data_IF_989150571423
#
_entry.id   IF_989150571423
#
_cell.length_a   1.000
_cell.length_b   1.000
_cell.length_c   1.000
_cell.angle_alpha   90.00
_cell.angle_beta   90.00
_cell.angle_gamma   90.00
#
_symmetry.space_group_name_H-M   'P 1'
#
loop_
_entity.id
_entity.type
_entity.pdbx_description
1 polymer ?
#
# COMPACT_ATOMS: atom_id res chain seq x y z
N UNK A 1 11.71 3.12 3.02
CA UNK A 1 10.61 2.26 1.86
C UNK A 1 9.16 2.71 2.67
N UNK A 2 8.11 2.88 1.98
CA UNK A 2 7.16 3.22 2.33
C UNK A 2 6.45 1.99 2.73
N UNK A 3 5.25 1.90 3.56
CA UNK A 3 4.32 0.94 3.55
C UNK A 3 2.48 1.39 3.36
N UNK A 4 2.18 1.79 2.33
CA UNK A 4 0.62 2.66 2.04
C UNK A 4 -0.52 1.85 2.05
N UNK A 5 -1.54 2.00 2.87
CA UNK A 5 -2.43 0.85 2.90
C UNK A 5 -3.71 1.46 3.77
N UNK A 6 -5.09 1.20 4.05
CA UNK A 6 -6.03 1.29 4.85
C UNK A 6 -5.41 0.68 6.01
N UNK A 7 -6.27 1.27 7.44
CA UNK A 7 -6.47 0.82 8.69
C UNK A 7 -7.06 -0.81 8.37
N UNK A 8 -7.10 -1.40 9.45
CA UNK A 8 -7.75 -3.21 9.99
C UNK A 8 -6.98 -3.76 8.68
N UNK A 9 -7.71 -4.74 7.82
CA UNK A 9 -6.77 -6.26 7.51
C UNK A 9 -6.00 -5.66 6.11
N UNK A 10 -5.38 -4.58 5.63
CA UNK A 10 -4.60 -3.73 4.79
C UNK A 10 -3.87 -4.05 5.83
N UNK A 11 -3.74 -3.25 6.67
CA UNK A 11 -2.10 -3.08 7.53
C UNK A 11 -2.51 -4.31 8.34
N UNK A 12 -2.93 -4.92 8.77
CA UNK A 12 -2.78 -6.08 9.50
C UNK A 12 -1.89 -7.25 8.97
N UNK A 13 -2.20 -7.42 7.49
CA UNK A 13 -1.08 -8.36 6.14
C UNK A 13 -0.16 -7.23 5.97
N UNK A 14 -0.04 -6.50 5.97
CA UNK A 14 1.13 -5.74 6.19
C UNK A 14 2.36 -5.80 7.47
N UNK A 15 1.74 -6.10 8.71
CA UNK A 15 2.67 -5.96 9.65
C UNK A 15 3.70 -7.39 9.15
N UNK A 16 3.41 -8.62 9.21
CA UNK A 16 4.71 -9.73 8.84
C UNK A 16 5.66 -9.02 8.04
N UNK A 17 5.48 -8.25 7.13
CA UNK A 17 6.51 -8.09 5.96
C UNK A 17 7.15 -6.79 7.43
N UNK A 18 6.85 -6.59 8.08
CA UNK A 18 7.88 -5.23 8.71
C UNK A 18 8.98 -5.97 9.81
N UNK A 19 9.16 -7.26 9.93
CA UNK A 19 9.79 -8.06 10.36
C UNK A 19 10.91 -8.37 9.00
N UNK A 20 10.67 -7.83 8.10
CA UNK A 20 11.79 -8.47 7.25
C UNK A 20 12.80 -6.89 7.02
N UNK A 21 12.57 -5.72 7.95
CA UNK A 21 13.08 -4.44 7.44
C UNK A 21 13.22 -3.16 8.47
N UNK A 22 14.35 -3.08 8.64
CA UNK A 22 14.65 -1.97 9.69
C UNK A 22 13.60 -1.13 9.67
N UNK A 23 13.02 -0.93 11.37
CA UNK A 23 12.24 0.61 12.37
C UNK A 23 12.59 1.76 11.22
N UNK A 24 14.04 1.82 11.33
CA UNK A 24 14.83 3.48 10.88
C UNK A 24 14.46 3.82 9.17
N UNK A 25 14.18 2.82 8.81
CA UNK A 25 14.26 2.78 7.69
C UNK A 25 12.65 2.73 6.80
N UNK A 26 11.58 2.66 7.63
CA UNK A 26 10.25 2.45 7.13
C UNK A 26 9.41 3.93 7.36
N UNK A 27 8.16 4.30 6.62
CA UNK A 27 7.47 5.28 6.43
C UNK A 27 6.00 4.32 6.33
N UNK A 28 4.89 4.40 7.22
CA UNK A 28 3.49 4.37 7.31
C UNK A 28 2.73 5.05 6.72
N UNK A 29 2.49 4.94 5.80
CA UNK A 29 0.85 6.16 5.36
C UNK A 29 -0.41 5.10 5.66
N UNK A 30 -1.18 5.12 6.41
CA UNK A 30 -2.49 5.19 6.59
C UNK A 30 -3.39 5.55 7.58
N UNK A 31 -4.79 4.94 7.25
CA UNK A 31 -5.24 5.80 8.24
C UNK A 31 -6.12 5.61 9.91
N UNK A 32 -6.08 7.39 10.58
CA UNK A 32 -5.89 6.86 11.68
C UNK A 32 -7.06 6.80 12.64
N UNK A 33 -6.93 5.39 12.71
CA UNK A 33 -8.04 4.89 13.57
C UNK A 33 -7.13 4.26 14.77
N UNK A 34 -8.43 3.52 15.65
CA UNK A 34 -8.12 3.34 16.96
C UNK A 34 -6.84 1.63 16.98
N UNK A 35 -7.30 1.00 16.00
CA UNK A 35 -6.58 -0.20 15.08
C UNK A 35 -5.08 0.33 15.28
N UNK A 36 -4.97 1.10 13.73
CA UNK A 36 -3.36 1.51 13.09
C UNK A 36 -2.73 2.25 14.67
N UNK A 37 -3.28 2.96 15.39
CA UNK A 37 -2.75 3.79 16.83
C UNK A 37 -2.19 2.53 17.48
N UNK A 38 -3.11 1.55 17.59
CA UNK A 38 -2.44 0.53 18.69
C UNK A 38 -1.09 -0.45 17.85
N UNK A 39 -1.25 -0.70 16.29
CA UNK A 39 -0.24 -1.33 15.62
C UNK A 39 0.81 -0.81 15.64
N UNK A 40 0.53 0.63 15.48
CA UNK A 40 2.08 1.73 15.24
C UNK A 40 2.61 2.06 15.83
N UNK A 41 1.74 1.53 17.50
CA UNK A 41 2.57 2.97 18.61
C UNK A 41 4.08 2.93 18.37
N UNK A 42 4.77 1.88 18.69
CA UNK A 42 6.25 1.79 18.19
C UNK A 42 6.97 2.00 17.02
N UNK A 43 6.02 2.95 16.35
CA UNK A 43 7.18 3.08 14.57
C UNK A 43 6.90 4.38 14.68
N UNK A 44 8.76 4.74 14.33
CA UNK A 44 9.08 5.84 14.39
C UNK A 44 8.40 7.05 13.53
N UNK A 45 7.92 6.82 12.36
CA UNK A 45 7.52 7.32 11.46
C UNK A 45 6.32 6.65 10.82
N UNK A 46 4.96 7.69 11.10
CA UNK A 46 3.81 7.28 10.58
C UNK A 46 2.81 8.59 10.22
N UNK A 47 2.35 8.58 8.75
CA UNK A 47 1.46 9.39 8.59
C UNK A 47 0.29 9.25 7.99
N UNK A 48 -0.49 9.64 8.91
CA UNK A 48 -1.99 9.63 8.53
C UNK A 48 -2.49 10.12 6.96
N UNK A 49 -3.35 9.72 6.49
CA UNK A 49 -3.66 9.62 5.40
C UNK A 49 -5.34 10.13 5.89
N UNK A 50 -5.71 10.80 4.46
CA UNK A 50 -7.34 11.09 4.57
C UNK A 50 -8.25 10.29 4.25
N UNK A 51 -9.23 9.64 5.19
CA UNK A 51 -10.11 9.23 5.20
C UNK A 51 -11.37 9.61 5.15
N UNK A 52 -13.10 9.04 4.61
CA UNK A 52 -12.94 8.03 3.97
C UNK A 52 -12.32 8.25 2.25
N UNK A 53 -11.31 6.91 1.81
CA UNK A 53 -10.99 7.61 0.04
C UNK A 53 -12.30 6.48 0.01
N UNK A 54 -13.25 6.02 0.03
CA UNK A 54 -14.33 5.16 -1.16
C UNK A 54 -14.98 6.30 -1.35
N UNK A 55 -15.59 6.54 -2.89
CA UNK A 55 -16.64 7.31 -3.42
C UNK A 55 -16.07 8.90 -3.02
N UNK A 56 -14.82 9.48 -2.83
CA UNK A 56 -14.66 10.73 -2.14
C UNK A 56 -13.47 11.02 -2.88
N UNK A 57 -13.79 11.64 -4.15
CA UNK A 57 -12.74 12.86 -4.57
C UNK A 57 -11.99 13.79 -4.26
N UNK A 58 -12.27 14.49 -3.01
CA UNK A 58 -12.13 15.02 -2.63
C UNK A 58 -10.77 14.62 -1.39
N UNK A 59 -10.59 13.49 -0.98
CA UNK A 59 -10.11 12.58 -0.07
C UNK A 59 -8.76 12.22 -1.26
N UNK A 60 -9.11 11.70 -2.33
CA UNK A 60 -8.33 10.88 -3.42
C UNK A 60 -7.36 12.13 -3.73
N UNK A 61 -7.32 14.00 -3.89
CA UNK A 61 -7.03 14.82 -4.30
C UNK A 61 -6.10 15.03 -3.29
N UNK A 62 -6.59 15.31 -1.70
CA UNK A 62 -5.60 15.31 -0.65
C UNK A 62 -4.49 14.61 -0.58
N UNK A 63 -5.04 13.32 -0.69
CA UNK A 63 -4.02 12.14 -0.40
C UNK A 63 -3.43 12.04 -1.69
N UNK A 64 -3.88 12.78 -2.83
CA UNK A 64 -2.47 12.78 -4.30
C UNK A 64 -1.48 14.01 -3.65
N UNK A 65 -1.72 15.28 -3.10
CA UNK A 65 -0.91 16.40 -2.42
C UNK A 65 0.11 15.95 -1.29
N UNK A 66 -0.88 14.61 -0.29
CA UNK A 66 0.19 14.33 0.14
C UNK A 66 1.30 13.51 -0.13
N UNK A 67 0.99 12.69 -0.79
CA UNK A 67 1.67 11.56 -2.00
C UNK A 67 2.77 12.35 -2.77
N UNK A 68 2.42 13.33 -3.33
CA UNK A 68 3.54 14.43 -4.02
C UNK A 68 4.61 15.14 -2.37
N UNK A 69 4.08 15.48 -1.59
CA UNK A 69 5.17 16.41 -0.68
C UNK A 69 5.79 14.98 0.09
N UNK A 70 5.01 14.36 0.31
CA UNK A 70 6.42 12.69 1.02
C UNK A 70 6.91 12.06 0.34
N UNK A 71 6.58 12.18 -0.94
CA UNK A 71 7.80 11.39 -1.99
C UNK A 71 8.93 12.26 -2.49
N UNK A 72 8.35 13.30 -2.56
CA UNK A 72 9.36 15.05 -2.89
C UNK A 72 10.51 14.99 -1.57
N UNK A 73 9.65 15.12 -0.32
CA UNK A 73 10.68 15.05 1.04
C UNK A 73 11.54 13.56 1.27
N UNK A 74 10.81 12.59 1.53
CA UNK A 74 11.42 11.41 1.38
C UNK A 74 12.45 10.23 0.92
N UNK A 75 12.14 10.57 -0.81
CA UNK A 75 12.19 10.04 -2.22
C UNK A 75 12.41 8.44 -1.47
N UNK A 76 11.21 7.86 -1.09
CA UNK A 76 12.00 6.24 -0.76
C UNK A 76 11.98 5.48 -1.84
N UNK A 77 12.67 4.44 -2.12
CA UNK A 77 13.15 3.78 -2.65
C UNK A 77 12.14 2.90 -3.69
N UNK A 78 11.01 2.80 -2.06
CA UNK A 78 10.47 1.12 -2.76
C UNK A 78 9.18 1.84 -1.73
N UNK A 79 8.12 1.48 -2.73
CA UNK A 79 6.47 2.08 -1.54
C UNK A 79 6.13 0.24 -1.80
N UNK A 80 5.94 -0.24 -0.86
CA UNK A 80 4.51 -1.82 -0.54
C UNK A 80 3.38 -1.00 -0.23
N UNK A 81 2.42 -1.83 -1.03
CA UNK A 81 0.89 -1.63 -0.81
C UNK A 81 0.10 -3.21 -0.74
N UNK A 82 -0.77 -3.29 0.43
CA UNK A 82 -1.70 -4.44 0.59
C UNK A 82 -3.17 -3.80 -0.19
N UNK A 83 -3.27 -2.38 -1.11
CA UNK A 83 -3.92 -1.46 -1.54
C UNK A 83 -4.88 -0.75 -0.42
N UNK A 84 -6.11 -0.64 -0.65
CA UNK A 84 -6.49 0.45 -0.59
C UNK A 84 -6.85 1.58 -1.23
N UNK A 85 -7.85 2.31 -1.58
CA UNK A 85 -7.49 3.44 -2.67
C UNK A 85 -6.59 4.75 -2.29
N UNK A 86 -5.75 4.75 -0.86
CA UNK A 86 -4.88 5.68 -0.83
C UNK A 86 -3.56 5.04 -1.03
N UNK A 87 -3.48 4.62 -2.16
CA UNK A 87 -2.44 3.33 -2.30
C UNK A 87 -2.31 4.35 -3.49
N UNK A 88 -3.32 4.20 -4.47
CA UNK A 88 -3.02 4.97 -5.97
C UNK A 88 -2.33 5.68 -6.39
N UNK A 89 -2.61 7.76 -5.70
CA UNK A 89 -1.61 8.15 -5.86
C UNK A 89 -0.37 8.07 -5.60
N UNK A 90 0.12 6.98 -4.54
CA UNK A 90 1.71 6.90 -4.36
C UNK A 90 2.36 5.99 -5.87
N UNK A 91 1.20 4.88 -6.13
CA UNK A 91 2.18 4.42 -7.62
C UNK A 91 2.23 5.28 -8.69
N UNK A 92 0.53 6.30 -8.86
CA UNK A 92 1.12 6.71 -10.27
C UNK A 92 1.84 7.84 -9.68
N UNK A 93 2.41 8.45 -8.76
CA UNK A 93 3.66 9.22 -8.66
C UNK A 93 4.74 8.82 -8.37
N UNK A 94 5.23 7.43 -8.10
CA UNK A 94 6.03 6.72 -7.90
C UNK A 94 7.22 6.66 -9.06
N UNK A 95 7.00 7.00 -10.34
CA UNK A 95 7.88 7.07 -11.34
C UNK A 95 8.33 8.22 -11.72
N UNK A 96 7.70 9.10 -10.91
CA UNK A 96 8.37 10.67 -11.32
C UNK A 96 9.73 11.01 -9.92
N UNK A 97 9.72 10.00 -9.07
CA UNK A 97 10.51 9.94 -8.17
C UNK A 97 11.79 8.75 -8.26
N UNK A 98 11.53 7.81 -8.98
CA UNK A 98 12.48 6.69 -8.93
C UNK A 98 11.75 5.67 -8.16
N UNK A 99 10.97 5.78 -7.43
CA UNK A 99 10.67 4.92 -6.79
C UNK A 99 9.88 3.68 -7.07
N UNK A 100 10.49 2.12 -6.62
CA UNK A 100 10.03 0.88 -7.14
C UNK A 100 8.39 0.63 -6.42
N UNK A 101 7.72 0.07 -7.35
CA UNK A 101 6.09 -0.40 -6.69
C UNK A 101 6.09 -1.94 -6.63
N UNK A 102 5.34 -2.37 -5.47
CA UNK A 102 5.09 -3.51 -4.86
C UNK A 102 3.68 -3.57 -4.47
N UNK A 103 2.69 -4.03 -5.48
CA UNK A 103 1.33 -4.33 -5.09
C UNK A 103 1.20 -5.58 -4.64
N UNK A 104 0.50 -6.05 -3.50
CA UNK A 104 -0.30 -7.16 -2.87
C UNK A 104 -1.40 -7.90 -2.61
N UNK A 105 -1.72 -8.60 -3.72
CA UNK A 105 -3.31 -8.65 -3.70
C UNK A 105 -3.83 -9.30 -1.90
N UNK A 106 -4.83 -8.86 -1.71
CA UNK A 106 -5.25 -8.72 -0.69
C UNK A 106 -5.78 -10.46 -0.54
N UNK A 107 -5.46 -10.97 0.75
CA UNK A 107 -5.98 -12.43 1.39
C UNK A 107 -7.37 -12.59 0.50
N UNK A 108 -8.68 -11.83 1.19
CA UNK A 108 -10.23 -12.26 1.12
C UNK A 108 -10.65 -12.32 -0.18
N UNK A 109 -9.50 -11.52 -1.35
CA UNK A 109 -10.41 -11.96 -2.86
C UNK A 109 -9.97 -12.67 -3.80
N UNK A 110 -9.91 -14.22 -3.91
CA UNK A 110 -9.16 -15.13 -4.17
C UNK A 110 -9.55 -14.76 -5.31
N UNK A 111 -10.58 -14.73 -6.17
CA UNK A 111 -11.49 -15.24 -7.82
C UNK A 111 -11.66 -14.03 -8.15
N UNK A 112 -11.27 -12.43 -7.76
CA UNK A 112 -12.19 -11.53 -8.11
C UNK A 112 -11.03 -10.32 -7.85
N UNK A 113 -10.43 -9.36 -8.96
CA UNK A 113 -9.07 -8.51 -8.88
C UNK A 113 -9.90 -7.13 -8.10
N UNK A 114 -9.36 -6.91 -6.87
CA UNK A 114 -9.60 -5.37 -6.09
C UNK A 114 -9.68 -4.51 -7.09
N UNK A 115 -10.57 -3.28 -6.82
CA UNK A 115 -10.77 -2.28 -7.84
C UNK A 115 -9.23 -1.40 -7.72
N UNK A 116 -8.82 -1.50 -6.25
CA UNK A 116 -7.01 -0.93 -6.02
C UNK A 116 -6.38 -1.14 -6.94
N UNK A 117 -6.00 -2.93 -6.83
CA UNK A 117 -4.97 -3.63 -7.87
C UNK A 117 -5.50 -3.18 -9.06
N UNK A 118 -6.85 -3.29 -9.84
CA UNK A 118 -6.44 -2.96 -11.08
C UNK A 118 -6.35 -1.83 -11.38
N UNK A 119 -6.57 -0.70 -10.41
CA UNK A 119 -5.82 0.41 -10.94
C UNK A 119 -4.55 0.82 -10.89
N UNK A 120 -3.73 0.31 -9.57
CA UNK A 120 -2.37 0.52 -9.33
C UNK A 120 -1.60 -0.31 -10.46
N UNK A 121 -2.05 -1.77 -10.28
CA UNK A 121 -1.21 -2.99 -11.47
C UNK A 121 -0.64 -2.65 -12.59
N UNK A 122 -0.93 -1.36 -13.02
CA UNK A 122 -0.16 -0.85 -14.36
C UNK A 122 1.10 -0.23 -14.28
N UNK A 123 0.54 0.46 -12.99
CA UNK A 123 2.18 0.98 -12.10
C UNK A 123 3.12 0.25 -11.37
N UNK A 124 2.16 -0.91 -11.39
CA UNK A 124 3.29 -1.56 -9.98
C UNK A 124 4.65 -2.51 -10.83
N UNK A 125 5.89 -2.23 -10.21
CA UNK A 125 6.81 -2.86 -11.14
C UNK A 125 7.02 -4.51 -10.69
N UNK A 126 6.10 -5.13 -9.47
CA UNK A 126 6.21 -5.97 -8.70
C UNK A 126 4.53 -6.23 -8.50
N UNK A 127 3.62 -7.47 -8.91
CA UNK A 127 2.41 -7.93 -8.32
C UNK A 127 2.45 -8.78 -7.51
N UNK A 128 2.17 -8.80 -6.43
CA UNK A 128 2.52 -10.13 -5.47
C UNK A 128 0.82 -10.73 -5.27
N UNK A 129 0.82 -11.97 -5.09
CA UNK A 129 -0.32 -12.78 -5.04
C UNK A 129 -0.41 -13.47 -3.90
N UNK A 130 -1.35 -13.65 -3.22
CA UNK A 130 -1.48 -14.59 -2.31
C UNK A 130 -1.88 -16.44 -2.05
N UNK A 131 -2.75 -16.42 -3.50
CA UNK A 131 -3.33 -17.92 -3.93
C UNK A 131 -2.51 -17.95 -5.23
N UNK A 132 -2.88 -19.19 -5.47
CA UNK A 132 -2.49 -19.58 -7.11
C UNK A 132 -3.55 -19.04 -8.14
N UNK A 133 -4.90 -19.01 -7.42
CA UNK A 133 -6.17 -18.65 -8.57
C UNK A 133 -5.86 -17.04 -8.78
N UNK A 134 -5.50 -16.22 -7.78
CA UNK A 134 -4.96 -15.11 -8.40
C UNK A 134 -4.23 -14.57 -9.45
N UNK A 135 -3.01 -15.96 -9.53
CA UNK A 135 -2.44 -14.97 -11.00
C UNK A 135 -2.70 -15.21 -12.07
N UNK A 136 -4.20 -15.57 -12.28
CA UNK A 136 -5.03 -15.28 -13.32
C UNK A 136 -5.49 -14.51 -13.80
N UNK A 137 -5.70 -13.35 -12.86
CA UNK A 137 -6.47 -11.97 -12.60
C UNK A 137 -5.06 -10.65 -12.64
N UNK A 138 -3.67 -11.31 -13.16
CA UNK A 138 -3.15 -9.95 -13.16
C UNK A 138 -1.94 -10.93 -14.58
N UNK A 139 -0.69 -9.88 -14.58
CA UNK A 139 -0.08 -10.00 -15.38
C UNK A 139 1.33 -10.50 -14.78
N UNK A 140 2.39 -11.39 -14.64
CA UNK A 140 3.31 -11.20 -14.34
C UNK A 140 3.80 -11.25 -12.79
N UNK A 141 3.09 -12.28 -12.12
CA UNK A 141 2.62 -12.37 -10.76
C UNK A 141 3.44 -13.19 -9.59
N UNK A 142 3.79 -13.42 -8.34
CA UNK A 142 4.45 -14.21 -7.94
C UNK A 142 3.57 -14.48 -6.87
N UNK A 143 3.63 -15.85 -6.80
CA UNK A 143 2.96 -16.03 -5.32
C UNK A 143 3.72 -15.95 -4.32
N UNK A 144 2.82 -15.23 -3.10
CA UNK A 144 4.38 -15.37 -1.78
C UNK A 144 2.91 -16.36 -0.48
N UNK A 145 2.25 -16.69 -0.68
CA UNK A 145 1.25 -17.62 -0.04
C UNK A 145 0.47 -16.27 0.69
N UNK A 146 -0.17 -16.72 1.61
CA UNK A 146 -1.20 -16.07 2.78
C UNK A 146 0.08 -15.25 3.50
N UNK A 147 -0.42 -14.04 3.71
CA UNK A 147 0.23 -13.38 4.81
C UNK A 147 -0.78 -12.92 5.94
N UNK A 148 -1.71 -13.99 6.39
CA UNK A 148 -2.55 -13.79 7.32
C UNK A 148 -2.77 -15.34 7.85
#
# INVERSE_FOLDING_TARGET
MFFVGSSGGHLAQMMPLTQLFSPEHRTWVTFRTGDALGALRDEKDVVWAYHPTTRSVRNLLRNAGLAWRLLRERRPDVIISTGAAVAFPYFVLSRLFGARTVYIEVYDRVDSPTLTARLCSPFADLMLVQWDEQRALYRDTIAIGPLL
#
